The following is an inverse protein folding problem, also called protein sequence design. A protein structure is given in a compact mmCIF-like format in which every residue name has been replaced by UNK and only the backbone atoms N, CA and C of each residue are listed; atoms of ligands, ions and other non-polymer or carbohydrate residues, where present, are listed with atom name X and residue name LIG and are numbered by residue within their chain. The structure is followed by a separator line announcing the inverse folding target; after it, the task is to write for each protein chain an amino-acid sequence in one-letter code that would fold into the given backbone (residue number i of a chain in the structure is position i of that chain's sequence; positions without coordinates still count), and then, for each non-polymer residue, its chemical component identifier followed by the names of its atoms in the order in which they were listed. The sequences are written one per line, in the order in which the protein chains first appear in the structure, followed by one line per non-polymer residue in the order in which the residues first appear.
data_IF_951309279518
#
_entry.id   IF_951309279518
#
_cell.length_a   1.000
_cell.length_b   1.000
_cell.length_c   1.000
_cell.angle_alpha   90.00
_cell.angle_beta   90.00
_cell.angle_gamma   90.00
#
_symmetry.space_group_name_H-M   'P 1'
#
loop_
_entity.id
_entity.type
_entity.pdbx_description
1 polymer ?
#
# COMPACT_ATOMS: atom_id res chain seq x y z
N UNK A 1 15.53 29.69 14.54
CA UNK A 1 16.29 28.27 14.16
C UNK A 1 15.15 27.16 13.97
N UNK A 2 15.00 26.72 12.15
CA UNK A 2 14.17 26.14 11.75
C UNK A 2 14.66 24.86 11.81
N UNK A 3 14.22 23.60 13.13
CA UNK A 3 14.36 22.24 13.32
C UNK A 3 13.40 21.51 12.19
N UNK A 4 14.36 21.78 10.85
CA UNK A 4 13.87 20.74 9.88
C UNK A 4 14.13 19.19 10.74
N UNK A 5 13.40 18.75 11.28
CA UNK A 5 13.10 17.31 11.55
C UNK A 5 13.21 16.45 10.35
N UNK A 6 14.29 15.74 9.93
CA UNK A 6 14.54 14.85 8.77
C UNK A 6 13.77 13.64 9.65
N UNK A 7 12.38 13.88 9.01
CA UNK A 7 11.23 12.64 9.18
C UNK A 7 12.02 11.61 8.99
N UNK A 8 12.54 10.80 10.04
CA UNK A 8 13.09 9.56 9.71
C UNK A 8 12.06 8.76 8.62
N UNK A 9 12.77 8.84 7.27
CA UNK A 9 12.15 8.09 6.03
C UNK A 9 11.65 6.61 6.66
N UNK A 10 9.78 6.70 7.03
CA UNK A 10 9.25 5.48 7.41
C UNK A 10 9.73 4.75 6.07
N UNK A 11 10.12 3.26 6.76
CA UNK A 11 10.11 2.83 5.58
C UNK A 11 9.00 2.70 4.75
N UNK A 12 8.72 3.08 3.34
CA UNK A 12 7.59 3.07 2.80
C UNK A 12 7.80 1.95 2.23
N UNK A 13 7.07 0.36 2.35
CA UNK A 13 6.82 -0.21 1.33
C UNK A 13 5.86 -0.72 0.52
N UNK A 14 6.68 -0.59 -0.82
CA UNK A 14 5.96 -0.82 -2.10
C UNK A 14 4.97 -1.92 -2.46
N UNK A 15 3.58 -2.21 -2.89
CA UNK A 15 3.71 -3.36 -3.37
C UNK A 15 2.59 -2.77 -4.09
N UNK A 16 2.48 -4.00 -5.56
CA UNK A 16 1.56 -4.29 -6.50
C UNK A 16 0.42 -4.78 -6.40
N UNK A 17 -0.79 -4.18 -6.48
CA UNK A 17 -1.79 -4.68 -6.55
C UNK A 17 -2.42 -5.15 -7.78
N UNK A 18 -2.52 -7.00 -8.27
CA UNK A 18 -3.40 -7.20 -9.23
C UNK A 18 -4.65 -7.72 -9.39
N UNK A 19 -5.41 -6.86 -10.43
CA UNK A 19 -7.08 -7.13 -10.73
C UNK A 19 -6.80 -8.22 -11.49
N UNK A 20 -8.53 -8.96 -11.10
CA UNK A 20 -8.73 -9.58 -12.24
C UNK A 20 -8.96 -9.50 -13.46
N UNK A 21 -8.91 -8.41 -14.18
CA UNK A 21 -9.09 -7.81 -14.79
C UNK A 21 -7.88 -6.90 -15.66
N UNK A 22 -6.60 -7.59 -15.37
CA UNK A 22 -5.68 -7.26 -15.70
C UNK A 22 -5.37 -5.84 -15.33
N UNK A 23 -5.94 -5.25 -14.68
CA UNK A 23 -5.29 -4.05 -14.36
C UNK A 23 -4.24 -4.03 -13.65
N UNK A 24 -3.51 -3.12 -13.26
CA UNK A 24 -2.18 -2.87 -11.64
C UNK A 24 -2.36 -1.88 -11.64
N UNK A 25 -2.57 -2.01 -9.82
CA UNK A 25 -2.00 -0.68 -9.08
C UNK A 25 -0.99 -0.55 -8.38
N UNK A 26 -0.83 0.67 -7.60
CA UNK A 26 0.01 0.67 -6.69
C UNK A 26 0.09 1.14 -5.25
N UNK A 27 0.22 0.25 -4.17
CA UNK A 27 -0.07 0.69 -2.93
C UNK A 27 1.07 1.37 -1.87
N UNK A 28 1.23 1.88 -1.36
CA UNK A 28 2.42 2.74 -0.11
C UNK A 28 1.53 2.04 0.82
N UNK A 29 2.59 1.83 1.77
CA UNK A 29 2.37 1.20 3.43
C UNK A 29 3.64 1.67 3.89
N UNK A 30 3.07 3.24 4.88
CA UNK A 30 4.15 3.88 5.90
C UNK A 30 4.52 2.97 6.61
N UNK A 31 3.39 2.07 7.24
CA UNK A 31 4.37 1.18 8.30
C UNK A 31 4.47 -0.07 8.06
N UNK A 32 6.17 -0.33 8.45
CA UNK A 32 6.38 -1.02 7.87
C UNK A 32 6.44 -2.70 8.92
N UNK A 33 5.10 -2.55 10.04
CA UNK A 33 4.90 -3.69 10.55
C UNK A 33 3.55 -3.72 10.13
N UNK A 34 2.80 -3.14 9.64
CA UNK A 34 1.77 -3.49 8.91
C UNK A 34 2.07 -3.86 7.46
N UNK A 35 3.31 -3.42 6.93
CA UNK A 35 3.84 -4.11 5.59
C UNK A 35 4.16 -5.44 5.87
N UNK A 36 4.98 -6.08 6.79
CA UNK A 36 5.07 -7.36 6.85
C UNK A 36 4.07 -8.14 6.95
N UNK A 37 2.80 -7.38 7.12
CA UNK A 37 1.36 -8.61 7.60
C UNK A 37 0.43 -8.16 6.35
N UNK A 38 0.67 -9.56 5.30
CA UNK A 38 -0.06 -10.12 4.14
C UNK A 38 -1.82 -9.47 4.71
N UNK A 39 -2.50 -10.02 5.73
CA UNK A 39 -3.39 -9.69 6.13
C UNK A 39 -3.76 -7.72 6.25
N UNK A 40 -3.49 -7.46 6.98
CA UNK A 40 -3.08 -6.01 6.95
C UNK A 40 -2.54 -5.61 6.00
N UNK A 41 -1.99 -5.79 4.80
CA UNK A 41 -1.93 -5.06 3.73
C UNK A 41 -3.16 -5.35 2.73
N UNK A 42 -3.61 -6.95 2.69
CA UNK A 42 -4.70 -6.82 2.44
C UNK A 42 -6.07 -5.79 2.85
N UNK A 43 -6.44 -5.57 4.14
CA UNK A 43 -6.89 -4.83 4.53
C UNK A 43 -7.16 -2.87 4.22
N UNK A 44 -5.61 -2.56 4.14
CA UNK A 44 -5.67 -1.35 3.88
C UNK A 44 -5.40 -0.88 2.15
N UNK A 45 -5.48 -2.57 1.42
CA UNK A 45 -5.80 -2.27 -0.03
C UNK A 45 -7.61 -1.97 -0.56
N UNK A 46 -8.13 -2.84 0.14
CA UNK A 46 -9.69 -2.24 0.44
C UNK A 46 -9.78 -1.46 1.10
N UNK A 47 -9.25 -0.65 1.86
CA UNK A 47 -9.80 0.36 2.56
C UNK A 47 -9.75 1.60 1.64
N UNK A 48 -8.05 1.45 0.72
CA UNK A 48 -7.77 2.24 -0.35
C UNK A 48 -8.83 2.52 -1.55
N UNK A 49 -9.16 1.13 -1.60
CA UNK A 49 -10.45 0.98 -2.95
C UNK A 49 -11.70 1.65 -2.19
N UNK A 50 -12.02 1.34 -0.91
CA UNK A 50 -13.26 2.03 -0.82
C UNK A 50 -13.24 3.43 -0.51
N UNK A 51 -12.12 4.09 -0.03
CA UNK A 51 -11.90 5.32 -0.49
C UNK A 51 -11.42 6.27 -1.55
N UNK A 52 -11.35 5.48 -2.66
CA UNK A 52 -11.38 5.72 -4.12
C UNK A 52 -10.10 6.23 -4.86
N UNK A 53 -8.84 5.91 -3.77
CA UNK A 53 -7.13 5.91 -3.71
C UNK A 53 -7.14 4.81 -4.40
N UNK A 54 -7.40 3.70 -4.86
CA UNK A 54 -6.87 2.37 -5.06
C UNK A 54 -8.52 1.97 -6.41
N UNK A 55 -8.22 1.88 -7.47
CA UNK A 55 -9.29 1.40 -8.29
C UNK A 55 -9.88 0.36 -7.60
N UNK A 56 -11.63 0.52 -7.90
CA UNK A 56 -12.57 -0.49 -7.35
C UNK A 56 -12.01 -2.02 -7.97
N UNK A 57 -12.69 -2.99 -7.88
CA UNK A 57 -12.47 -4.42 -8.54
C UNK A 57 -12.06 -4.97 -7.89
N UNK A 58 -11.88 -6.44 -8.11
CA UNK A 58 -11.99 -7.70 -7.62
C UNK A 58 -9.79 -7.93 -7.52
N UNK A 59 -9.37 -7.70 -6.65
CA UNK A 59 -7.82 -7.66 -6.67
C UNK A 59 -7.56 -9.16 -6.56
N UNK A 60 -6.72 -9.67 -7.45
CA UNK A 60 -6.88 -11.09 -7.43
C UNK A 60 -5.16 -11.44 -6.85
N UNK A 61 -4.49 -10.17 -6.80
CA UNK A 61 -2.94 -10.38 -5.92
C UNK A 61 -2.27 -9.10 -5.50
N UNK A 62 -1.84 -9.42 -4.47
CA UNK A 62 -1.16 -8.61 -3.42
C UNK A 62 0.37 -8.92 -3.39
N UNK A 63 1.39 -7.96 -4.05
CA UNK A 63 3.01 -8.51 -3.90
C UNK A 63 3.73 -7.05 -3.70
N UNK A 64 4.66 -7.49 -2.93
CA UNK A 64 5.36 -6.54 -2.03
C UNK A 64 6.47 -5.95 -2.82
N UNK A 65 7.21 -5.23 -3.68
CA UNK A 65 8.03 -4.67 -4.62
C UNK A 65 9.37 -4.10 -3.63
N UNK A 66 9.20 -3.29 -2.74
CA UNK A 66 10.55 -2.60 -2.02
C UNK A 66 10.22 -2.60 -0.48
#
# INVERSE_FOLDING_TARGET
MNTFRKATAAKSVMFVVDYADARRAYLWVDDPGKASDPRAVGLIARAQQEQGTLPGGDIASIRRVR
#
